data_IF_299024731507
#
_entry.id   IF_299024731507
#
_cell.length_a   1.000
_cell.length_b   1.000
_cell.length_c   1.000
_cell.angle_alpha   90.00
_cell.angle_beta   90.00
_cell.angle_gamma   90.00
#
_symmetry.space_group_name_H-M   'P 1'
#
loop_
_entity.id
_entity.type
_entity.pdbx_description
1 polymer ?
#
# COMPACT_ATOMS: atom_id res chain seq x y z
N UNK A 1 2.48 4.43 -19.91
CA UNK A 1 1.32 4.81 -20.24
C UNK A 1 0.84 3.92 -19.23
N UNK A 2 0.12 4.93 -18.17
CA UNK A 2 -0.88 4.11 -16.89
C UNK A 2 -2.13 3.48 -17.93
N UNK A 3 -1.92 1.62 -17.92
CA UNK A 3 -2.87 1.37 -18.71
C UNK A 3 -4.61 1.51 -17.74
N UNK A 4 -5.22 2.67 -18.14
CA UNK A 4 -6.63 2.51 -17.74
C UNK A 4 -7.14 1.11 -18.01
N UNK A 5 -6.73 0.18 -16.47
CA UNK A 5 -7.83 -0.66 -16.63
C UNK A 5 -9.37 0.06 -16.07
N UNK A 6 -10.75 0.19 -17.09
CA UNK A 6 -11.93 0.12 -17.10
C UNK A 6 -12.34 -1.27 -16.44
N UNK A 7 -12.60 -0.84 -15.31
CA UNK A 7 -13.26 -2.07 -14.25
C UNK A 7 -14.81 -1.42 -14.83
N UNK A 8 -15.31 -1.78 -16.38
CA UNK A 8 -16.82 -1.55 -16.87
C UNK A 8 -17.91 -2.65 -16.24
N UNK A 9 -18.08 -2.85 -15.58
CA UNK A 9 -19.45 -3.26 -14.88
C UNK A 9 -19.28 -4.20 -13.33
N UNK A 10 -20.39 -4.30 -13.00
CA UNK A 10 -20.26 -4.84 -11.29
C UNK A 10 -20.24 -6.05 -11.14
N UNK A 11 -19.52 -6.79 -12.02
CA UNK A 11 -19.42 -8.45 -12.15
C UNK A 11 -18.02 -8.53 -11.21
N UNK A 12 -18.28 -9.60 -9.99
CA UNK A 12 -17.40 -10.02 -9.34
C UNK A 12 -16.24 -10.93 -10.28
N UNK A 13 -16.46 -11.02 -11.58
CA UNK A 13 -15.45 -12.36 -12.12
C UNK A 13 -14.55 -11.43 -13.06
N UNK A 14 -15.09 -9.86 -13.33
CA UNK A 14 -13.95 -8.94 -13.81
C UNK A 14 -13.20 -8.04 -12.78
N UNK A 15 -13.43 -8.22 -11.74
CA UNK A 15 -12.44 -7.96 -10.68
C UNK A 15 -10.73 -9.19 -10.21
N UNK A 16 -11.75 -9.73 -10.52
CA UNK A 16 -10.80 -11.45 -10.70
C UNK A 16 -10.01 -11.64 -11.61
N UNK A 17 -10.18 -11.22 -12.87
CA UNK A 17 -9.92 -11.16 -14.22
C UNK A 17 -8.86 -9.99 -14.38
N UNK A 18 -9.08 -8.76 -13.93
CA UNK A 18 -8.13 -7.55 -13.59
C UNK A 18 -7.19 -7.81 -12.31
N UNK A 19 -7.72 -8.85 -11.16
CA UNK A 19 -6.21 -8.95 -10.31
C UNK A 19 -4.96 -10.18 -10.86
N UNK A 20 -6.00 -11.33 -11.97
CA UNK A 20 -5.05 -11.79 -12.28
C UNK A 20 -4.40 -11.20 -13.90
N UNK A 21 -4.96 -10.13 -14.12
CA UNK A 21 -3.75 -9.00 -14.99
C UNK A 21 -2.77 -8.49 -13.83
N UNK A 22 -3.28 -7.87 -13.23
CA UNK A 22 -2.69 -7.20 -12.02
C UNK A 22 -1.47 -8.29 -11.60
N UNK A 23 -1.51 -9.41 -11.27
CA UNK A 23 -0.76 -10.22 -11.11
C UNK A 23 0.43 -10.76 -11.59
N UNK A 24 0.21 -10.69 -13.82
CA UNK A 24 1.29 -10.59 -14.16
C UNK A 24 2.13 -9.42 -14.76
N UNK A 25 1.78 -8.29 -14.27
CA UNK A 25 2.46 -7.11 -13.84
C UNK A 25 3.14 -6.88 -12.77
N UNK A 26 2.95 -7.67 -11.54
CA UNK A 26 3.77 -7.47 -10.19
C UNK A 26 5.08 -7.15 -10.45
N UNK A 27 5.62 -8.86 -10.88
CA UNK A 27 6.95 -8.89 -11.31
C UNK A 27 7.97 -8.08 -11.81
N UNK A 28 7.33 -7.22 -12.84
CA UNK A 28 8.41 -6.00 -13.39
C UNK A 28 8.01 -4.80 -12.91
N UNK A 29 6.90 -4.63 -12.31
CA UNK A 29 6.90 -3.45 -11.32
C UNK A 29 7.44 -3.22 -10.15
N UNK A 30 7.61 -4.81 -9.35
CA UNK A 30 8.41 -4.50 -8.04
C UNK A 30 9.73 -4.49 -8.63
N UNK A 31 10.31 -5.22 -9.52
CA UNK A 31 11.82 -5.08 -9.88
C UNK A 31 12.14 -3.85 -10.55
N UNK A 32 11.23 -2.60 -11.24
CA UNK A 32 11.46 -1.35 -11.23
C UNK A 32 11.37 -0.59 -10.39
N UNK A 33 11.11 -0.67 -9.08
CA UNK A 33 10.71 -0.03 -7.51
C UNK A 33 12.03 -0.78 -7.12
N UNK A 34 12.67 -1.75 -7.16
CA UNK A 34 13.85 -1.87 -6.69
C UNK A 34 15.15 -1.49 -7.44
N UNK A 35 15.21 -1.71 -9.00
CA UNK A 35 16.34 -0.52 -9.51
C UNK A 35 16.01 0.78 -9.46
N UNK A 36 14.92 1.26 -8.96
CA UNK A 36 14.67 2.94 -8.46
C UNK A 36 15.76 3.05 -7.42
N UNK A 37 15.34 2.46 -6.25
CA UNK A 37 15.81 2.32 -4.92
C UNK A 37 17.81 1.87 -5.00
N UNK A 38 18.10 1.33 -5.79
CA UNK A 38 18.99 0.73 -6.01
C UNK A 38 20.18 2.52 -6.96
N UNK A 39 19.25 2.79 -7.85
CA UNK A 39 19.70 4.12 -8.62
C UNK A 39 20.37 4.90 -7.73
N UNK A 40 19.11 5.45 -6.57
CA UNK A 40 19.21 6.12 -5.52
C UNK A 40 19.99 6.15 -4.24
N UNK A 41 21.20 5.11 -4.47
CA UNK A 41 21.75 4.46 -3.51
C UNK A 41 20.97 3.97 -2.33
N UNK A 42 20.12 3.37 -2.23
CA UNK A 42 19.34 2.84 -0.97
C UNK A 42 20.09 1.59 -0.37
N UNK A 43 20.83 2.18 0.74
CA UNK A 43 21.86 0.99 1.16
C UNK A 43 21.79 1.48 2.99
N UNK A 44 22.71 0.50 3.09
CA UNK A 44 23.08 0.35 4.82
C UNK A 44 23.14 1.96 5.47
N UNK A 45 22.33 2.09 6.54
CA UNK A 45 22.24 3.51 7.60
C UNK A 45 20.96 4.28 6.54
N UNK A 46 20.56 3.76 5.47
CA UNK A 46 19.26 4.75 5.04
C UNK A 46 18.18 3.78 5.75
N UNK A 47 16.85 4.78 5.57
CA UNK A 47 15.30 4.51 6.45
C UNK A 47 14.23 4.74 5.31
N UNK A 48 13.62 3.48 5.18
CA UNK A 48 12.99 3.73 4.22
C UNK A 48 11.29 3.45 4.35
N UNK A 49 10.03 4.24 4.26
CA UNK A 49 9.15 4.25 4.74
C UNK A 49 8.49 3.91 3.22
N UNK A 50 7.59 2.66 3.19
CA UNK A 50 6.91 2.81 1.76
C UNK A 50 5.45 2.99 2.13
N UNK A 51 4.67 3.72 1.31
CA UNK A 51 3.52 3.73 1.38
C UNK A 51 3.08 3.73 -0.40
N UNK A 52 1.96 3.16 -0.36
CA UNK A 52 1.83 2.37 -2.00
C UNK A 52 -0.74 2.40 -2.02
N UNK A 53 -0.61 2.50 -3.04
CA UNK A 53 -2.56 2.11 -3.30
C UNK A 53 -2.44 1.48 -4.36
N UNK A 54 -3.35 0.68 -3.84
CA UNK A 54 -3.51 -0.87 -4.98
C UNK A 54 -2.76 -1.57 -4.90
N UNK A 55 -2.18 -1.77 -6.27
CA UNK A 55 -0.77 -2.55 -7.11
C UNK A 55 0.32 -2.16 -6.71
N UNK A 56 0.61 -1.03 -6.87
CA UNK A 56 1.69 -0.40 -5.54
C UNK A 56 2.30 -0.65 -4.05
N UNK A 57 0.76 -0.58 -3.70
CA UNK A 57 0.69 -1.45 -1.89
C UNK A 57 1.71 -3.03 -1.85
N UNK A 58 0.52 -3.26 -2.87
CA UNK A 58 0.92 -5.17 -3.27
C UNK A 58 2.56 -5.20 -3.53
N UNK A 59 2.96 -4.59 -4.55
CA UNK A 59 4.63 -4.30 -4.66
C UNK A 59 5.39 -3.74 -3.45
N UNK A 60 5.19 -3.29 -3.00
CA UNK A 60 5.47 -2.78 -1.86
C UNK A 60 5.84 -3.49 -0.64
N UNK A 61 4.57 -4.05 -0.76
CA UNK A 61 4.32 -5.07 0.07
C UNK A 61 5.15 -6.58 0.39
N UNK A 62 5.44 -6.59 -1.46
CA UNK A 62 6.19 -7.84 -1.08
C UNK A 62 7.97 -7.39 -1.55
N UNK A 63 8.42 -6.65 -1.53
CA UNK A 63 9.52 -5.97 -1.25
C UNK A 63 9.34 -5.88 0.22
N UNK A 64 8.88 -5.75 0.79
CA UNK A 64 8.67 -5.87 2.32
C UNK A 64 9.22 -7.41 3.04
N UNK A 65 8.92 -8.01 2.31
CA UNK A 65 9.41 -9.67 2.85
C UNK A 65 10.11 -10.15 2.76
N UNK A 66 11.11 -9.73 1.75
CA UNK A 66 12.48 -9.78 1.17
C UNK A 66 13.32 -8.94 2.46
N UNK A 67 14.17 -9.24 3.02
CA UNK A 67 15.56 -8.78 3.45
C UNK A 67 16.09 -7.43 2.11
N UNK A 68 16.29 -6.23 2.73
CA UNK A 68 16.84 -5.12 1.74
C UNK A 68 17.87 -4.58 2.21
N UNK A 69 18.73 -4.16 1.71
CA UNK A 69 20.26 -3.18 2.07
C UNK A 69 19.97 -1.95 3.23
N UNK A 70 18.58 -1.41 2.86
CA UNK A 70 18.33 -0.27 4.25
C UNK A 70 17.42 -0.71 5.08
N UNK A 71 17.27 0.02 6.31
CA UNK A 71 16.37 -0.27 7.01
C UNK A 71 14.65 -0.10 6.51
N UNK A 72 14.13 -0.79 6.76
CA UNK A 72 12.36 -1.14 6.39
C UNK A 72 12.09 -0.40 7.58
N UNK A 73 11.08 1.02 7.45
CA UNK A 73 10.82 0.97 9.03
C UNK A 73 9.07 0.91 9.15
N UNK A 74 8.53 0.44 7.55
CA UNK A 74 7.27 0.01 7.64
C UNK A 74 6.47 0.35 6.15
N UNK A 75 5.18 -0.18 6.08
CA UNK A 75 4.10 -0.23 5.07
C UNK A 75 3.10 0.73 5.65
N UNK A 76 3.02 1.64 4.36
CA UNK A 76 1.55 2.09 4.61
C UNK A 76 0.93 1.58 3.38
N UNK A 77 -0.28 1.43 3.20
CA UNK A 77 -1.23 0.37 2.18
C UNK A 77 -2.52 1.45 2.59
N UNK A 78 -2.58 1.69 0.99
CA UNK A 78 -4.01 2.58 0.57
C UNK A 78 -4.76 1.50 -0.06
N UNK A 79 -6.01 0.46 -0.06
CA UNK A 79 -6.54 -0.52 -0.93
C UNK A 79 -5.60 -0.92 -1.11
N UNK A 80 -4.76 -1.43 -1.23
CA UNK A 80 -3.45 -2.68 -1.36
C UNK A 80 -4.34 -4.16 -0.80
N UNK A 81 -4.55 -5.46 -1.59
CA UNK A 81 -4.55 -6.68 -1.14
C UNK A 81 -3.17 -7.46 -0.40
N UNK A 82 -2.77 -6.92 0.65
CA UNK A 82 -1.80 -6.97 1.25
C UNK A 82 -1.85 -8.11 2.10
N UNK A 83 -3.04 -8.66 2.75
CA UNK A 83 -3.60 -8.84 4.46
C UNK A 83 -2.92 -10.65 3.99
N UNK A 84 -2.45 -11.05 2.92
CA UNK A 84 -2.40 -12.66 2.99
C UNK A 84 -0.51 -12.58 3.09
N UNK A 85 0.19 -11.43 3.27
CA UNK A 85 1.48 -10.74 3.35
C UNK A 85 2.10 -11.28 4.67
N UNK A 86 3.25 -11.80 5.23
CA UNK A 86 3.73 -12.00 6.05
C UNK A 86 4.87 -11.08 6.77
N UNK A 87 4.54 -9.63 6.46
CA UNK A 87 5.05 -8.35 7.07
C UNK A 87 5.77 -8.22 8.25
N UNK A 88 7.03 -8.22 8.58
CA UNK A 88 7.38 -8.06 9.94
C UNK A 88 8.00 -6.63 10.67
N UNK A 89 7.55 -5.60 9.58
CA UNK A 89 7.27 -3.98 9.91
C UNK A 89 6.03 -3.73 10.33
N UNK A 90 6.17 -2.30 10.91
CA UNK A 90 4.92 -1.65 11.40
C UNK A 90 3.96 -1.08 9.97
N UNK A 91 3.35 -1.87 10.26
CA UNK A 91 2.00 -1.48 8.75
C UNK A 91 0.24 -1.23 9.29
N UNK A 92 0.53 -0.31 8.57
CA UNK A 92 -1.01 0.44 8.64
C UNK A 92 -1.10 0.23 7.20
N UNK A 93 -2.46 -0.69 7.17
CA UNK A 93 -3.35 -0.98 5.92
C UNK A 93 -5.11 0.09 6.15
N UNK A 94 -5.04 0.70 4.93
CA UNK A 94 -5.95 1.17 5.44
C UNK A 94 -7.07 0.60 4.15
N UNK A 95 -8.07 0.52 4.28
CA UNK A 95 -9.18 0.06 3.60
C UNK A 95 -10.59 0.07 3.44
N UNK A 96 -11.48 0.18 2.87
CA UNK A 96 -13.00 0.98 2.25
C UNK A 96 -13.70 -0.54 2.75
N UNK A 97 -14.42 -0.61 3.03
CA UNK A 97 -15.48 -1.69 2.81
C UNK A 97 -15.99 -2.69 1.54
N UNK A 98 -16.51 -1.11 0.75
CA UNK A 98 -16.69 -1.25 -0.75
C UNK A 98 -16.02 -1.12 -1.12
N UNK A 99 -14.57 -1.44 -0.89
CA UNK A 99 -13.62 -1.36 -2.21
C UNK A 99 -13.22 -2.75 -2.21
N UNK A 100 -13.46 -3.95 -3.40
CA UNK A 100 -13.42 -4.92 -3.76
C UNK A 100 -12.08 -5.43 -3.66
N UNK A 101 -11.06 -4.49 -4.22
CA UNK A 101 -9.58 -4.67 -4.15
C UNK A 101 -8.70 -4.71 -2.69
N UNK A 102 -9.28 -3.91 -1.85
CA UNK A 102 -8.75 -4.34 -0.52
C UNK A 102 -9.21 -5.60 -0.04
N UNK A 103 -10.26 -6.31 -0.81
CA UNK A 103 -10.89 -7.73 0.24
C UNK A 103 -10.13 -8.92 -0.58
N UNK A 104 -9.20 -8.64 -1.52
CA UNK A 104 -8.96 -9.87 -2.72
C UNK A 104 -7.29 -10.20 -1.89
N UNK A 105 -6.71 -9.69 -1.16
CA UNK A 105 -5.82 -10.19 -0.66
C UNK A 105 -6.04 -11.15 0.49
N UNK A 106 -7.42 -11.82 0.98
CA UNK A 106 -7.49 -12.55 1.92
C UNK A 106 -8.38 -12.25 2.81
N UNK A 107 -8.97 -10.82 2.66
CA UNK A 107 -10.17 -10.37 3.82
C UNK A 107 -10.03 -10.62 5.45
N UNK A 108 -9.06 -11.12 5.59
CA UNK A 108 -8.80 -11.43 7.38
C UNK A 108 -7.72 -10.26 7.55
N UNK A 109 -8.83 -9.29 8.63
CA UNK A 109 -7.29 -8.63 9.54
C UNK A 109 -6.21 -8.66 9.96
N UNK A 110 -5.00 -9.15 10.01
CA UNK A 110 -3.85 -10.26 10.51
C UNK A 110 -3.35 -9.47 11.83
N UNK A 111 -4.29 -10.74 12.72
CA UNK A 111 -4.22 -10.29 14.21
C UNK A 111 -2.55 -9.99 14.46
N UNK A 112 -1.88 -8.90 14.41
CA UNK A 112 -0.68 -8.58 15.07
C UNK A 112 -0.05 -7.84 15.50
N UNK A 113 0.62 -7.31 16.57
CA UNK A 113 1.16 -6.25 17.44
C UNK A 113 1.77 -5.55 16.41
N UNK A 114 2.05 -5.29 15.03
CA UNK A 114 2.94 -4.67 14.63
C UNK A 114 1.86 -4.26 13.12
N UNK A 115 0.57 -4.56 13.34
CA UNK A 115 -0.45 -4.01 11.96
C UNK A 115 -1.75 -3.95 12.15
N UNK A 116 -1.64 -2.48 11.99
CA UNK A 116 -3.33 -1.85 12.05
C UNK A 116 -3.91 -1.86 10.89
N UNK A 117 -5.30 -2.11 10.95
CA UNK A 117 -6.24 -2.00 9.65
C UNK A 117 -7.47 -1.36 10.17
N UNK A 118 -7.41 -0.04 9.34
CA UNK A 118 -8.39 0.96 9.51
C UNK A 118 -9.47 0.77 8.61
N UNK A 119 -10.80 0.40 8.68
CA UNK A 119 -11.85 0.84 7.39
C UNK A 119 -12.38 1.92 7.63
N UNK A 120 -12.78 2.32 6.72
CA UNK A 120 -13.55 3.61 6.38
C UNK A 120 -15.00 3.10 5.80
N UNK A 121 -15.73 4.10 6.82
CA UNK A 121 -17.22 3.64 6.26
C UNK A 121 -17.75 4.66 5.24
N UNK A 122 -16.95 5.30 4.80
CA UNK A 122 -17.11 6.00 3.69
C UNK A 122 -18.18 5.87 2.58
N UNK A 123 -19.61 6.25 2.58
CA UNK A 123 -20.25 5.76 1.21
C UNK A 123 -20.21 6.65 -0.33
N UNK A 124 -19.60 5.58 -0.97
CA UNK A 124 -19.39 5.66 -2.29
C UNK A 124 -20.35 5.58 -3.07
N UNK A 125 -20.43 6.34 -4.48
CA UNK A 125 -21.18 6.27 -5.45
C UNK A 125 -21.12 4.76 -6.03
N UNK A 126 -20.15 4.29 -6.33
CA UNK A 126 -19.71 3.39 -6.72
C UNK A 126 -18.73 2.11 -6.47
N UNK A 127 -18.12 0.97 -6.43
CA UNK A 127 -17.10 0.30 -6.35
C UNK A 127 -15.69 1.20 -6.86
N UNK A 128 -15.71 1.73 -7.72
CA UNK A 128 -14.72 2.26 -8.73
C UNK A 128 -14.36 3.21 -7.61
N UNK A 129 -15.41 4.45 -7.48
CA UNK A 129 -15.14 5.40 -6.41
C UNK A 129 -14.73 5.15 -5.27
N UNK A 130 -15.02 4.02 -4.45
CA UNK A 130 -14.23 3.16 -3.63
C UNK A 130 -12.55 3.11 -2.93
N UNK A 131 -12.82 2.52 -4.38
CA UNK A 131 -11.09 2.54 -4.94
C UNK A 131 -10.25 3.87 -5.12
N UNK A 132 -10.41 4.78 -5.29
CA UNK A 132 -9.66 5.89 -5.68
C UNK A 132 -9.46 6.33 -4.63
N UNK A 133 -7.79 6.65 -5.22
CA UNK A 133 -7.38 7.53 -4.28
C UNK A 133 -7.54 8.87 -3.28
N UNK A 134 -8.65 9.74 -3.78
CA UNK A 134 -9.42 10.44 -2.96
C UNK A 134 -10.06 10.33 -1.95
N UNK A 135 -10.84 8.78 -2.00
CA UNK A 135 -11.26 8.58 -0.69
C UNK A 135 -10.47 8.13 0.34
N UNK A 136 -9.44 7.44 -0.48
CA UNK A 136 -8.11 7.36 1.11
C UNK A 136 -8.09 8.56 1.20
N UNK A 137 -7.65 9.42 0.52
CA UNK A 137 -7.06 10.35 1.37
C UNK A 137 -7.98 11.71 2.27
N UNK A 138 -9.31 11.53 2.61
CA UNK A 138 -10.82 11.64 3.12
C UNK A 138 -10.15 10.68 4.76
N UNK A 139 -9.87 9.17 4.33
CA UNK A 139 -10.00 8.54 5.78
C UNK A 139 -9.03 8.77 6.19
N UNK A 140 -7.39 9.50 5.25
CA UNK A 140 -6.03 9.48 5.97
C UNK A 140 -5.81 10.80 6.83
N UNK A 141 -7.28 11.47 6.34
CA UNK A 141 -7.24 13.06 7.36
C UNK A 141 -7.94 13.16 8.62
N UNK A 142 -8.93 12.29 8.47
CA UNK A 142 -9.76 11.72 9.67
C UNK A 142 -8.50 10.76 10.64
N UNK A 143 -7.72 10.08 10.64
CA UNK A 143 -7.12 9.43 11.09
C UNK A 143 -6.01 10.24 11.77
N UNK A 144 -5.68 11.30 11.16
CA UNK A 144 -4.88 12.00 11.86
C UNK A 144 -5.06 12.76 13.23
N UNK A 145 -6.89 12.74 13.48
CA UNK A 145 -7.26 13.36 14.50
C UNK A 145 -7.72 12.11 15.08
N UNK A 146 -7.55 11.08 14.97
CA UNK A 146 -8.23 9.31 15.35
C UNK A 146 -7.36 9.42 16.96
N UNK A 147 -7.77 8.26 18.04
CA UNK A 147 -7.63 8.53 19.50
C UNK A 147 -6.86 7.07 19.41
N UNK A 148 -7.32 6.39 18.45
CA UNK A 148 -7.58 4.71 18.72
C UNK A 148 -6.07 4.38 18.79
N UNK A 149 -6.24 3.44 20.17
CA UNK A 149 -4.75 3.27 20.35
C UNK A 149 -3.99 2.04 19.84
N UNK A 150 -4.53 1.01 19.34
CA UNK A 150 -4.38 0.39 17.92
C UNK A 150 -3.07 1.46 16.93
N UNK A 151 -4.01 2.24 16.49
CA UNK A 151 -3.29 3.08 15.19
C UNK A 151 -2.61 3.70 15.46
N UNK A 152 -2.62 4.60 16.90
CA UNK A 152 -1.20 5.13 17.29
C UNK A 152 -0.25 4.50 17.92
N UNK A 153 -0.37 3.47 18.26
CA UNK A 153 0.46 2.19 18.69
C UNK A 153 1.69 1.89 17.31
N UNK A 154 1.03 1.68 16.35
CA UNK A 154 1.68 1.49 14.94
C UNK A 154 2.36 2.76 14.65
N UNK A 155 1.38 3.68 14.50
CA UNK A 155 1.46 4.54 13.80
C UNK A 155 3.40 5.69 14.64
N UNK A 156 3.22 5.33 15.62
CA UNK A 156 3.91 5.76 16.59
C UNK A 156 5.43 4.92 16.53
N UNK A 157 5.29 3.59 15.80
CA UNK A 157 6.87 2.69 15.80
C UNK A 157 6.99 3.66 14.25
N UNK A 158 6.13 3.72 13.44
CA UNK A 158 6.69 4.44 12.73
C UNK A 158 7.44 5.76 11.97
N UNK A 159 7.03 6.60 13.10
CA UNK A 159 7.39 7.90 12.99
C UNK A 159 7.92 7.97 14.00
N UNK A 160 8.57 7.21 15.37
CA UNK A 160 9.54 7.44 16.42
C UNK A 160 10.79 8.13 15.66
N UNK A 161 11.24 8.98 14.68
CA UNK A 161 11.90 9.10 14.46
C UNK A 161 12.19 10.76 13.73
N UNK A 162 12.83 11.36 14.52
CA UNK A 162 12.52 13.28 14.40
C UNK A 162 13.54 13.44 13.01
N UNK A 163 14.28 12.89 12.43
CA UNK A 163 14.91 12.96 10.89
C UNK A 163 14.67 12.37 10.03
N UNK A 164 13.16 12.28 9.59
CA UNK A 164 12.44 11.95 8.62
C UNK A 164 12.75 13.29 7.68
N UNK A 165 13.47 13.97 7.04
CA UNK A 165 13.53 15.08 6.19
C UNK A 165 13.25 14.13 4.49
N UNK A 166 12.30 14.37 4.08
CA UNK A 166 11.98 13.54 2.82
C UNK A 166 12.12 14.04 1.73
N UNK A 167 13.38 13.85 0.65
CA UNK A 167 13.89 14.33 -0.19
C UNK A 167 12.46 13.87 -1.29
N UNK A 168 12.09 14.27 -2.15
CA UNK A 168 11.15 13.94 -3.17
C UNK A 168 11.89 13.82 -4.46
N UNK A 169 11.87 12.60 -5.03
CA UNK A 169 12.55 12.06 -6.36
C UNK A 169 11.20 11.98 -7.28
N UNK A 170 11.17 12.26 -8.54
CA UNK A 170 10.31 11.72 -9.51
C UNK A 170 10.70 11.07 -10.51
N UNK A 171 10.67 9.93 -10.85
CA UNK A 171 11.32 9.07 -11.79
C UNK A 171 9.68 8.81 -12.84
N UNK A 172 10.90 9.12 -14.38
CA UNK A 172 9.84 8.78 -15.18
C UNK A 172 10.58 6.74 -15.73
N UNK A 173 9.67 6.29 -15.63
CA UNK A 173 9.92 4.68 -15.88
C UNK A 173 9.70 4.28 -17.58
N UNK A 174 10.85 4.60 -18.78
CA UNK A 174 10.90 4.13 -19.49
C UNK A 174 11.06 3.22 -20.28
N UNK A 175 9.70 2.77 -20.72
CA UNK A 175 9.85 0.97 -21.35
C UNK A 175 10.53 1.22 -22.56
N UNK A 176 11.84 0.48 -22.60
CA UNK A 176 12.58 0.27 -23.57
C UNK A 176 11.60 -0.95 -24.60
#
# INVERSE_FOLDING_TARGET
>A
GTQSFSFAGNNPLNIRSGLTALGGSIAPSQQAVEQALEQLGAGSGDRVLFIGHSQGALVAGNIATTPQPFELKGLISFGGPISHLNLQVPTIAISHQSDPVSVLGGGVNPMRENWVTVSGDAKFESLVDAHRMNGYEKTAAELDESSDEGFRRVQNKLWQDPGIQGLKYSFEIRRG
#
